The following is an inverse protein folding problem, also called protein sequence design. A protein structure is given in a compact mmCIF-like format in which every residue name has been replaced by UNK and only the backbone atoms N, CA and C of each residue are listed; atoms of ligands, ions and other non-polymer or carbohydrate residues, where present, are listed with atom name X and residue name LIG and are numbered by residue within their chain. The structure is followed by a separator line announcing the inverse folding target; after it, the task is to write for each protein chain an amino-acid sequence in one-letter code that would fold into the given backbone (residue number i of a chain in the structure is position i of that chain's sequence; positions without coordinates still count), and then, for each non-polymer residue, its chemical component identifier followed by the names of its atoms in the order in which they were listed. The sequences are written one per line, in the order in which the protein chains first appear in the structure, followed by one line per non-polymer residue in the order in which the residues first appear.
data_IF_485975874017
#
_entry.id   IF_485975874017
#
_cell.length_a   1.000
_cell.length_b   1.000
_cell.length_c   1.000
_cell.angle_alpha   90.00
_cell.angle_beta   90.00
_cell.angle_gamma   90.00
#
_symmetry.space_group_name_H-M   'P 1'
#
loop_
_entity.id
_entity.type
_entity.pdbx_description
1 polymer ?
#
# COMPACT_ATOMS: atom_id res chain seq x y z
N UNK A 1 -3.74 12.09 3.22
CA UNK A 1 -4.30 11.81 4.36
C UNK A 1 -4.95 10.59 4.23
N UNK A 2 -6.34 11.29 3.86
CA UNK A 2 -7.43 9.48 3.85
C UNK A 2 -6.89 8.42 2.57
N UNK A 3 -5.34 8.51 1.78
CA UNK A 3 -5.52 7.76 0.82
C UNK A 3 -4.05 7.70 1.17
N UNK A 4 -3.56 7.82 1.94
CA UNK A 4 -2.39 7.54 2.46
C UNK A 4 -2.53 6.33 3.26
N UNK A 5 -4.12 6.55 4.72
CA UNK A 5 -4.09 5.79 5.13
C UNK A 5 -4.58 4.38 4.64
N UNK A 6 -5.14 4.74 3.09
CA UNK A 6 -5.78 3.13 2.70
C UNK A 6 -4.38 2.40 2.41
N UNK A 7 -3.26 2.70 2.48
CA UNK A 7 -2.13 1.91 1.82
C UNK A 7 -1.51 1.32 2.97
N UNK A 8 -1.89 2.07 4.16
CA UNK A 8 -1.05 1.90 5.46
C UNK A 8 -2.48 0.42 5.63
N UNK A 9 -3.22 0.39 5.87
CA UNK A 9 -4.72 -0.95 6.26
C UNK A 9 -3.96 -1.81 4.93
N UNK A 10 -4.10 -1.38 3.93
CA UNK A 10 -3.68 -2.67 2.84
C UNK A 10 -2.83 -3.69 2.99
N UNK A 11 -1.52 -2.59 3.07
CA UNK A 11 0.14 -3.11 3.42
C UNK A 11 0.25 -3.92 5.02
N UNK A 12 -0.72 -3.71 6.00
CA UNK A 12 -0.80 -4.05 7.17
C UNK A 12 -1.44 -5.32 7.28
N UNK A 13 -2.46 -5.79 6.67
CA UNK A 13 -3.11 -6.51 6.18
C UNK A 13 -2.92 -7.88 4.93
N UNK A 14 -2.47 -6.85 4.02
CA UNK A 14 -1.98 -7.78 2.67
C UNK A 14 -0.45 -7.50 2.72
N UNK A 15 0.56 -7.55 3.50
CA UNK A 15 1.97 -7.04 2.99
C UNK A 15 2.18 -7.43 1.50
N UNK A 16 1.98 -8.75 0.95
CA UNK A 16 2.47 -9.08 -0.42
C UNK A 16 2.30 -7.86 -1.91
N UNK A 17 1.59 -7.28 -1.31
CA UNK A 17 0.92 -6.06 -2.45
C UNK A 17 1.77 -5.39 -2.96
N UNK A 18 2.73 -4.89 -1.89
CA UNK A 18 4.16 -4.29 -1.97
C UNK A 18 4.71 -4.66 -3.63
N UNK A 19 5.14 -6.36 -3.64
CA UNK A 19 5.82 -7.08 -3.92
C UNK A 19 5.08 -7.36 -5.75
N UNK A 20 4.02 -7.19 -5.16
CA UNK A 20 3.15 -6.90 -6.63
C UNK A 20 3.54 -6.04 -8.04
N UNK A 21 4.59 -4.99 -7.24
CA UNK A 21 4.69 -3.36 -7.68
C UNK A 21 6.27 -3.78 -8.49
N UNK A 22 6.72 -4.73 -7.73
CA UNK A 22 8.19 -4.88 -8.08
C UNK A 22 8.59 -5.62 -9.52
N UNK A 23 9.43 -5.28 -10.10
CA UNK A 23 9.94 -5.92 -11.63
C UNK A 23 10.74 -7.11 -10.94
N UNK A 24 10.93 -7.33 -9.97
CA UNK A 24 11.83 -8.62 -9.49
C UNK A 24 11.97 -8.86 -7.61
N UNK A 25 10.66 -9.30 -7.55
CA UNK A 25 9.87 -9.26 -5.97
C UNK A 25 11.44 -10.62 -5.22
N UNK A 26 11.07 -10.77 -4.27
CA UNK A 26 12.06 -11.99 -3.37
C UNK A 26 10.95 -13.20 -3.37
N UNK A 27 12.00 -14.18 -3.84
CA UNK A 27 11.16 -15.54 -3.66
C UNK A 27 10.38 -15.84 -2.28
N UNK A 28 10.43 -15.24 -1.37
CA UNK A 28 10.11 -15.56 -0.21
C UNK A 28 9.41 -14.39 0.46
N UNK A 29 8.35 -13.09 -0.55
CA UNK A 29 7.86 -12.54 -0.79
C UNK A 29 6.78 -12.62 0.27
N UNK A 30 6.16 -13.74 -0.08
CA UNK A 30 4.69 -13.83 0.95
C UNK A 30 5.41 -14.37 2.36
N UNK A 31 6.27 -14.38 2.84
CA UNK A 31 6.71 -14.50 4.13
C UNK A 31 7.09 -13.25 4.99
N UNK A 32 6.83 -12.13 3.86
CA UNK A 32 7.31 -10.66 4.54
C UNK A 32 6.02 -10.30 5.69
N UNK A 33 6.68 -9.54 6.54
CA UNK A 33 5.67 -8.78 7.31
C UNK A 33 5.62 -7.43 7.82
N UNK A 34 4.16 -6.75 7.98
CA UNK A 34 4.28 -5.53 7.50
C UNK A 34 4.65 -5.01 9.40
N UNK A 35 5.41 -3.70 9.42
CA UNK A 35 5.86 -3.41 11.13
C UNK A 35 5.86 -1.85 10.61
N UNK A 36 4.67 -1.05 11.10
CA UNK A 36 4.21 0.66 11.18
C UNK A 36 5.39 0.40 12.90
N UNK A 37 7.20 1.29 12.34
CA UNK A 37 7.90 1.21 13.16
C UNK A 37 7.76 2.82 13.11
N UNK A 38 6.79 2.74 14.54
CA UNK A 38 6.73 4.34 15.20
C UNK A 38 7.67 3.88 16.48
N UNK A 39 9.03 4.04 16.11
CA UNK A 39 9.94 4.37 16.86
C UNK A 39 9.70 5.06 18.20
N UNK A 40 9.75 4.84 19.53
CA UNK A 40 9.44 5.74 20.65
C UNK A 40 10.45 7.34 20.92
N UNK A 41 10.74 7.45 19.70
CA UNK A 41 11.82 8.18 19.25
C UNK A 41 11.27 9.66 18.16
N UNK A 42 11.04 10.62 18.76
CA UNK A 42 9.74 11.76 18.21
C UNK A 42 9.73 11.99 16.73
N UNK A 43 10.57 11.33 15.97
CA UNK A 43 11.03 11.60 14.37
C UNK A 43 11.31 10.25 13.32
N UNK A 44 10.32 9.37 13.40
CA UNK A 44 10.60 8.16 12.20
C UNK A 44 9.53 7.95 11.70
N UNK A 45 8.99 8.35 10.40
CA UNK A 45 7.75 8.29 9.97
C UNK A 45 7.37 8.01 8.58
N UNK A 46 8.01 6.85 8.08
CA UNK A 46 8.14 6.02 7.26
C UNK A 46 7.03 5.99 7.12
N UNK A 47 6.40 5.43 6.63
CA UNK A 47 5.09 5.19 6.14
C UNK A 47 4.70 3.21 6.25
N UNK A 48 5.73 2.79 5.83
CA UNK A 48 5.93 1.27 5.99
C UNK A 48 7.23 0.61 6.23
N UNK A 49 7.37 -0.46 7.43
CA UNK A 49 8.31 -1.19 6.53
C UNK A 49 8.21 -2.86 6.33
N UNK A 50 8.39 -3.55 5.63
CA UNK A 50 7.99 -4.98 5.34
C UNK A 50 9.59 -5.55 5.86
N UNK A 51 9.66 -6.59 6.91
CA UNK A 51 10.76 -7.29 7.73
C UNK A 51 10.79 -8.44 7.14
N UNK A 52 11.53 -9.12 6.42
CA UNK A 52 11.77 -10.19 6.17
C UNK A 52 11.48 -11.35 6.97
N UNK A 53 11.13 -12.72 6.72
CA UNK A 53 11.07 -13.68 7.93
C UNK A 53 12.62 -13.98 8.45
N UNK A 54 12.38 -14.38 10.01
CA UNK A 54 13.43 -14.24 10.57
C UNK A 54 14.07 -15.75 10.83
N UNK A 55 15.30 -15.86 9.66
CA UNK A 55 16.29 -17.24 9.43
C UNK A 55 17.96 -16.44 9.90
N UNK A 56 18.14 -17.73 9.95
CA UNK A 56 19.91 -17.43 10.26
C UNK A 56 20.68 -16.63 9.46
N UNK A 57 19.99 -16.78 8.18
CA UNK A 57 20.64 -15.57 7.59
C UNK A 57 19.83 -14.35 7.56
N UNK A 58 20.74 -12.92 7.63
CA UNK A 58 19.56 -11.90 7.66
C UNK A 58 18.89 -11.24 6.30
N UNK A 59 17.69 -11.16 6.10
CA UNK A 59 16.74 -11.09 5.08
C UNK A 59 17.13 -9.19 4.17
N UNK A 60 16.41 -8.96 3.41
CA UNK A 60 16.34 -7.64 2.84
C UNK A 60 15.02 -6.80 3.90
N UNK A 61 15.40 -5.82 4.14
CA UNK A 61 14.10 -5.05 4.31
C UNK A 61 13.77 -4.16 3.32
N UNK A 62 12.47 -4.02 3.03
CA UNK A 62 11.84 -2.93 2.45
C UNK A 62 11.27 -1.80 2.90
N UNK A 63 11.46 -0.62 3.14
CA UNK A 63 10.79 0.84 3.14
C UNK A 63 9.41 1.11 2.09
N UNK A 64 8.66 1.18 2.42
CA UNK A 64 7.98 1.90 1.96
C UNK A 64 7.21 3.39 1.94
N UNK A 65 6.75 4.35 0.72
CA UNK A 65 6.65 5.60 1.06
C UNK A 65 5.17 5.89 0.23
N UNK A 66 4.28 6.35 0.56
CA UNK A 66 3.14 6.43 -0.38
C UNK A 66 2.87 7.83 -0.12
N UNK A 67 2.94 8.43 -1.43
CA UNK A 67 2.76 9.67 -1.83
C UNK A 67 1.85 10.34 -2.84
N UNK A 68 0.95 10.77 -2.45
CA UNK A 68 -0.55 11.49 -3.10
C UNK A 68 -0.29 12.63 -3.05
N UNK A 69 0.30 13.90 -2.76
CA UNK A 69 0.32 15.25 -2.57
C UNK A 69 2.20 15.10 -2.61
N UNK A 70 2.37 16.28 -3.33
CA UNK A 70 3.68 17.07 -3.54
C UNK A 70 4.05 16.99 -1.96
N UNK A 71 5.06 16.69 -1.90
CA UNK A 71 6.38 17.22 -0.90
C UNK A 71 7.57 17.20 -1.21
N UNK A 72 8.14 18.24 -1.31
CA UNK A 72 9.61 18.89 -1.73
C UNK A 72 10.70 18.51 -0.92
N UNK A 73 10.22 17.92 0.03
CA UNK A 73 11.14 17.23 0.93
C UNK A 73 11.24 15.98 1.43
N UNK A 74 11.16 15.22 0.38
CA UNK A 74 10.35 14.00 0.89
C UNK A 74 11.74 12.83 0.60
N UNK A 75 12.59 12.95 -0.51
CA UNK A 75 13.68 12.35 -0.42
C UNK A 75 14.97 12.64 0.71
N UNK A 76 14.61 13.73 1.22
CA UNK A 76 15.59 14.36 2.50
C UNK A 76 15.26 13.45 3.89
N UNK A 77 13.80 12.89 3.79
CA UNK A 77 13.18 12.62 5.12
C UNK A 77 13.04 11.36 5.16
N UNK A 78 13.22 10.51 3.66
CA UNK A 78 12.73 9.28 3.36
C UNK A 78 14.33 8.56 3.48
N UNK A 79 15.54 9.11 2.91
CA UNK A 79 16.76 8.63 3.01
C UNK A 79 17.59 9.16 4.55
N UNK A 80 17.29 9.82 5.09
CA UNK A 80 17.49 10.16 6.67
C UNK A 80 17.17 9.01 7.31
N UNK A 81 15.91 8.89 7.55
CA UNK A 81 15.06 8.20 8.12
C UNK A 81 15.39 6.66 7.79
N UNK A 82 15.34 6.15 6.76
CA UNK A 82 15.85 5.06 6.13
C UNK A 82 17.30 4.38 6.52
N UNK A 83 18.41 5.55 6.24
CA UNK A 83 19.54 5.13 7.02
C UNK A 83 19.69 5.20 8.91
N UNK A 84 18.78 5.84 9.28
CA UNK A 84 19.23 5.57 10.77
C UNK A 84 18.60 4.62 10.90
N UNK A 85 17.50 4.07 10.41
CA UNK A 85 16.48 2.47 10.56
C UNK A 85 17.69 1.48 10.57
N UNK A 86 17.94 1.53 9.39
CA UNK A 86 18.90 0.41 9.24
C UNK A 86 20.01 0.31 9.41
N UNK A 87 21.07 1.54 10.02
CA UNK A 87 22.15 1.79 11.03
C UNK A 87 22.24 0.88 12.44
N UNK A 88 20.38 1.39 13.36
CA UNK A 88 20.32 0.80 14.27
C UNK A 88 20.43 -0.70 14.21
N UNK A 89 19.44 -1.17 12.70
CA UNK A 89 18.92 -2.60 12.82
C UNK A 89 20.43 -2.77 11.99
N UNK A 90 21.74 -3.19 12.14
CA UNK A 90 22.32 -3.34 10.80
C UNK A 90 22.32 -5.05 11.15
N UNK A 91 22.94 -5.52 12.04
CA UNK A 91 22.68 -6.82 12.30
C UNK A 91 21.03 -8.02 11.91
N UNK A 92 20.70 -7.13 11.97
CA UNK A 92 19.07 -7.52 11.60
C UNK A 92 18.97 -7.77 9.81
N UNK A 93 19.88 -7.22 9.20
CA UNK A 93 19.38 -6.92 7.62
C UNK A 93 20.79 -6.87 7.09
N UNK A 94 20.75 -7.95 5.86
CA UNK A 94 22.09 -7.79 4.91
C UNK A 94 21.62 -6.48 4.06
N UNK A 95 20.36 -6.23 3.73
CA UNK A 95 20.57 -5.26 2.67
C UNK A 95 19.24 -4.46 2.82
N UNK A 96 19.05 -3.36 2.15
CA UNK A 96 17.71 -2.57 2.09
C UNK A 96 16.98 -2.15 0.45
N UNK A 97 16.09 -1.97 0.63
CA UNK A 97 15.14 -1.33 -0.59
C UNK A 97 14.06 -0.55 -0.24
N UNK A 98 14.10 0.55 -0.88
CA UNK A 98 12.91 1.42 -0.97
C UNK A 98 11.92 1.33 -2.25
N UNK A 99 10.72 1.86 -1.74
CA UNK A 99 9.72 2.03 -2.87
C UNK A 99 8.91 2.92 -2.24
N UNK A 100 8.60 3.71 -3.27
CA UNK A 100 7.94 5.37 -3.32
C UNK A 100 7.07 4.79 -4.16
N UNK A 101 5.75 4.99 -3.79
CA UNK A 101 4.21 4.71 -4.75
C UNK A 101 4.04 6.26 -4.84
N UNK A 102 3.93 6.22 -6.09
CA UNK A 102 2.93 7.78 -6.47
C UNK A 102 1.80 7.49 -7.64
N UNK A 103 0.50 8.36 -7.19
CA UNK A 103 -0.63 8.28 -8.13
C UNK A 103 -0.05 8.54 -9.26
N UNK A 104 0.69 9.86 -9.71
CA UNK A 104 1.55 10.34 -10.92
C UNK A 104 2.51 10.98 -10.68
N UNK A 105 3.51 10.91 -11.74
CA UNK A 105 4.91 12.12 -12.01
C UNK A 105 4.40 13.00 -11.40
N UNK A 106 3.44 14.09 -11.38
CA UNK A 106 3.46 15.13 -10.85
C UNK A 106 3.51 15.38 -9.62
N UNK A 107 3.17 14.16 -8.76
CA UNK A 107 3.03 14.47 -6.78
C UNK A 107 4.76 14.19 -6.64
N UNK A 108 5.83 13.63 -7.44
CA UNK A 108 7.12 13.53 -7.52
C UNK A 108 7.62 14.98 -6.86
N UNK A 109 8.64 14.91 -6.00
CA UNK A 109 9.63 16.16 -5.49
C UNK A 109 10.26 16.17 -6.86
N UNK A 110 10.24 17.95 -7.39
CA UNK A 110 10.69 18.35 -8.34
C UNK A 110 12.10 18.42 -8.55
N UNK A 111 13.31 18.63 -7.49
CA UNK A 111 14.46 18.61 -7.36
C UNK A 111 15.02 17.10 -6.60
N UNK A 112 15.23 16.27 -7.58
CA UNK A 112 15.75 14.96 -7.53
C UNK A 112 16.78 14.92 -7.80
N UNK A 113 17.75 16.20 -8.07
CA UNK A 113 19.71 16.05 -8.77
C UNK A 113 20.02 15.83 -7.46
N UNK A 114 20.10 16.10 -6.26
CA UNK A 114 20.75 16.06 -4.80
C UNK A 114 20.59 14.72 -4.71
N UNK A 115 19.52 14.15 -5.10
CA UNK A 115 19.58 12.03 -4.45
C UNK A 115 19.61 11.28 -5.80
N UNK A 116 20.11 11.58 -6.69
CA UNK A 116 20.36 10.79 -8.52
C UNK A 116 21.08 9.45 -8.12
N UNK A 117 22.15 9.40 -7.31
CA UNK A 117 22.48 8.41 -6.94
C UNK A 117 21.75 7.19 -6.39
N UNK A 118 21.41 7.76 -5.99
CA UNK A 118 20.27 6.44 -5.00
C UNK A 118 19.13 6.22 -6.02
N UNK A 119 18.38 7.34 -5.94
CA UNK A 119 17.19 7.02 -7.27
C UNK A 119 17.53 6.32 -8.40
N UNK A 120 18.84 6.39 -8.86
CA UNK A 120 19.12 5.38 -10.16
C UNK A 120 19.82 4.48 -9.73
N UNK A 121 19.98 3.55 -8.58
CA UNK A 121 20.24 2.62 -7.74
C UNK A 121 18.86 1.72 -7.84
N UNK A 122 19.76 0.33 -7.92
CA UNK A 122 18.47 -0.85 -8.08
C UNK A 122 18.18 -1.25 -6.73
N UNK A 123 18.47 -0.20 -5.81
CA UNK A 123 17.70 -0.55 -4.18
C UNK A 123 16.45 0.66 -4.12
N UNK A 124 16.28 1.39 -5.16
CA UNK A 124 15.17 2.57 -5.05
C UNK A 124 14.40 2.27 -6.35
N UNK A 125 12.71 1.95 -5.79
CA UNK A 125 11.71 1.88 -7.11
C UNK A 125 10.55 3.01 -7.03
N UNK A 126 10.57 3.85 -8.01
CA UNK A 126 9.87 4.51 -8.05
C UNK A 126 8.08 3.89 -8.68
N UNK A 127 7.17 4.15 -8.18
CA UNK A 127 6.32 3.60 -8.82
C UNK A 127 5.35 4.19 -8.91
N UNK A 128 4.68 4.66 -10.31
CA UNK A 128 3.64 5.57 -10.80
C UNK A 128 2.66 4.56 -10.88
N UNK A 129 1.49 4.92 -10.42
CA UNK A 129 0.31 4.18 -10.39
C UNK A 129 -0.50 3.93 -11.88
N UNK A 130 -0.33 4.90 -12.36
CA UNK A 130 -0.85 5.52 -13.56
C UNK A 130 -0.20 5.12 -14.89
N UNK A 131 1.42 4.46 -14.97
CA UNK A 131 1.84 4.24 -15.50
C UNK A 131 2.03 3.05 -15.73
N UNK A 132 1.40 1.92 -15.07
CA UNK A 132 1.66 0.58 -14.82
C UNK A 132 0.76 0.11 -16.22
N UNK A 133 0.44 0.64 -16.85
CA UNK A 133 -0.48 -0.11 -18.53
C UNK A 133 -2.15 0.49 -17.81
N UNK A 134 -2.63 -0.34 -18.67
CA UNK A 134 -4.49 -0.50 -19.21
C UNK A 134 -4.60 -1.09 -18.01
N UNK A 135 -5.71 -0.61 -17.24
CA UNK A 135 -6.37 -1.46 -15.94
C UNK A 135 -6.62 -2.77 -16.14
N UNK A 136 -7.18 -3.11 -17.48
CA UNK A 136 -8.12 -4.04 -17.66
C UNK A 136 -7.15 -5.15 -17.25
N UNK A 137 -5.80 -4.82 -18.26
CA UNK A 137 -4.15 -5.73 -18.58
C UNK A 137 -4.05 -6.29 -17.27
N UNK A 138 -4.02 -5.50 -16.42
CA UNK A 138 -3.14 -5.18 -14.78
C UNK A 138 -2.98 -7.05 -14.21
N UNK A 139 -2.15 -7.20 -13.40
CA UNK A 139 -2.57 -8.19 -12.62
C UNK A 139 -3.43 -7.82 -11.44
N UNK A 140 -4.23 -8.92 -11.07
CA UNK A 140 -5.35 -8.45 -10.20
C UNK A 140 -4.80 -7.38 -8.75
N UNK A 141 -4.10 -7.86 -8.35
CA UNK A 141 -3.28 -7.41 -6.80
C UNK A 141 -2.82 -5.93 -7.24
N UNK A 142 -2.31 -5.67 -8.56
CA UNK A 142 -2.09 -4.12 -8.92
C UNK A 142 -2.98 -3.65 -9.23
N UNK A 143 -4.19 -3.71 -9.89
CA UNK A 143 -5.36 -3.34 -10.40
C UNK A 143 -5.89 -2.61 -8.67
N UNK A 144 -6.34 -3.62 -7.61
CA UNK A 144 -6.44 -3.07 -6.38
C UNK A 144 -5.65 -1.67 -5.85
N UNK A 145 -4.38 -1.52 -6.49
CA UNK A 145 -3.72 -0.54 -6.04
C UNK A 145 -4.17 0.56 -6.72
N UNK A 146 -4.36 0.59 -8.21
CA UNK A 146 -4.63 1.99 -9.18
C UNK A 146 -6.02 1.67 -8.70
N UNK A 147 -7.04 1.18 -8.65
CA UNK A 147 -8.46 1.28 -7.85
C UNK A 147 -7.69 2.37 -6.54
N UNK A 148 -7.19 2.53 -6.21
CA UNK A 148 -7.53 3.68 -5.23
C UNK A 148 -7.04 5.06 -5.65
N UNK A 149 -6.64 5.15 -6.93
CA UNK A 149 -6.08 6.35 -7.18
C UNK A 149 -7.79 6.72 -8.16
N UNK A 150 -8.35 6.51 -8.49
CA UNK A 150 -9.76 6.44 -9.23
C UNK A 150 -10.59 7.54 -8.94
N UNK A 151 -11.04 8.58 -9.64
CA UNK A 151 -11.97 9.40 -8.88
C UNK A 151 -13.70 8.44 -8.96
N UNK A 152 -14.78 9.27 -8.25
CA UNK A 152 -15.61 8.83 -7.74
C UNK A 152 -16.57 8.59 -8.98
N UNK A 153 -16.29 9.15 -9.91
CA UNK A 153 -17.31 8.75 -11.21
C UNK A 153 -16.61 7.59 -11.85
N UNK A 154 -15.46 7.23 -11.97
CA UNK A 154 -14.88 6.01 -12.59
C UNK A 154 -14.56 4.98 -11.53
N UNK A 155 -14.44 4.61 -10.18
CA UNK A 155 -14.59 4.04 -9.38
C UNK A 155 -15.63 2.98 -9.21
N UNK A 156 -16.83 2.98 -9.09
CA UNK A 156 -18.00 2.38 -9.09
C UNK A 156 -17.75 1.18 -9.88
N UNK A 157 -17.79 1.29 -11.78
CA UNK A 157 -17.40 0.96 -12.96
C UNK A 157 -16.51 -0.14 -13.10
N UNK A 158 -14.75 0.13 -12.65
CA UNK A 158 -13.44 -0.07 -12.00
C UNK A 158 -13.66 -1.57 -10.89
N UNK A 159 -14.44 -1.02 -9.95
CA UNK A 159 -14.42 -1.88 -8.68
C UNK A 159 -15.62 -3.19 -9.19
N UNK A 160 -16.58 -2.88 -10.01
CA UNK A 160 -17.07 -4.08 -10.37
C UNK A 160 -16.81 -4.57 -11.06
N UNK A 161 -16.17 -4.43 -12.29
CA UNK A 161 -15.05 -5.01 -12.99
C UNK A 161 -14.18 -5.98 -12.28
N UNK A 162 -13.64 -5.35 -10.96
CA UNK A 162 -12.62 -6.54 -10.17
C UNK A 162 -13.05 -7.47 -9.80
N UNK A 163 -14.54 -7.09 -8.76
CA UNK A 163 -14.81 -7.89 -8.45
C UNK A 163 -15.41 -9.44 -9.40
N UNK A 164 -15.86 -9.29 -10.46
CA UNK A 164 -16.52 -10.07 -11.58
C UNK A 164 -15.21 -10.72 -11.67
N UNK A 165 -13.94 -10.45 -12.17
CA UNK A 165 -12.59 -11.01 -12.51
C UNK A 165 -12.01 -11.55 -11.82
N UNK A 166 -12.43 -11.13 -10.41
CA UNK A 166 -11.87 -11.93 -9.36
C UNK A 166 -12.89 -13.61 -8.99
N UNK A 167 -14.09 -13.76 -9.24
CA UNK A 167 -14.94 -14.31 -8.84
C UNK A 167 -14.50 -15.23 -10.09
N UNK A 168 -14.06 -15.00 -11.18
CA UNK A 168 -13.71 -15.68 -12.62
C UNK A 168 -12.28 -16.47 -12.39
N UNK A 169 -11.44 -15.89 -11.93
CA UNK A 169 -9.90 -16.28 -11.73
C UNK A 169 -9.37 -16.60 -10.92
N UNK A 170 -10.10 -16.54 -9.51
CA UNK A 170 -9.64 -17.12 -8.69
C UNK A 170 -10.38 -18.61 -8.27
N UNK A 171 -10.03 -19.83 -7.56
CA UNK A 171 -10.59 -21.04 -7.69
C UNK A 171 -11.00 -21.03 -6.24
N UNK A 172 -9.99 -20.44 -4.87
CA UNK A 172 -9.78 -20.50 -3.55
C UNK A 172 -10.97 -19.39 -3.36
N UNK A 173 -12.29 -20.34 -2.58
CA UNK A 173 -13.22 -19.25 -2.39
C UNK A 173 -12.61 -18.01 -0.92
N UNK A 174 -11.53 -18.65 -0.03
CA UNK A 174 -10.69 -17.74 0.61
C UNK A 174 -10.22 -16.57 0.08
N UNK A 175 -9.26 -17.00 -0.94
CA UNK A 175 -8.45 -15.55 -1.96
C UNK A 175 -9.60 -14.52 -2.73
N UNK A 176 -10.88 -15.30 -3.22
CA UNK A 176 -11.94 -14.65 -3.81
C UNK A 176 -12.36 -13.67 -2.71
N UNK A 177 -12.88 -13.83 -1.38
CA UNK A 177 -13.27 -13.00 -0.38
C UNK A 177 -11.99 -11.82 0.31
N UNK A 178 -10.89 -12.04 0.01
CA UNK A 178 -10.12 -11.52 0.52
C UNK A 178 -9.85 -10.57 -0.53
N UNK A 179 -9.93 -10.81 -1.48
CA UNK A 179 -10.32 -9.62 -2.54
C UNK A 179 -10.69 -8.88 -2.52
N UNK A 180 -12.40 -9.62 -2.62
CA UNK A 180 -13.51 -8.87 -2.63
C UNK A 180 -13.62 -7.70 -0.90
N UNK A 181 -13.13 -8.15 -0.34
CA UNK A 181 -12.69 -7.29 1.11
C UNK A 181 -12.16 -6.17 0.68
N UNK A 182 -10.93 -6.13 -0.20
CA UNK A 182 -9.78 -5.51 -0.31
C UNK A 182 -11.07 -3.93 -1.12
N UNK A 183 -11.43 -4.59 -2.07
CA UNK A 183 -12.23 -3.76 -2.85
C UNK A 183 -13.58 -3.12 -2.44
N UNK A 184 -14.02 -3.47 -1.56
CA UNK A 184 -15.12 -2.77 -0.40
C UNK A 184 -14.34 -1.81 0.48
N UNK A 185 -13.27 -2.22 0.71
CA UNK A 185 -12.78 -1.69 2.07
C UNK A 185 -11.88 -0.01 1.10
N UNK A 186 -11.81 -0.30 -0.01
CA UNK A 186 -10.92 0.89 -1.01
C UNK A 186 -12.01 1.93 -1.21
N UNK A 187 -13.39 1.36 -1.83
CA UNK A 187 -14.86 1.67 -2.05
C UNK A 187 -15.64 2.74 -0.76
N UNK A 188 -15.04 2.28 0.35
CA UNK A 188 -15.53 2.50 1.63
C UNK A 188 -14.74 4.13 2.02
N UNK A 189 -13.47 4.06 2.11
CA UNK A 189 -12.46 5.23 2.02
C UNK A 189 -12.73 6.13 1.09
N UNK A 190 -13.56 5.75 -0.23
CA UNK A 190 -13.89 6.74 -1.23
C UNK A 190 -14.90 7.14 -0.94
N UNK A 191 -15.65 6.78 -0.52
CA UNK A 191 -17.69 7.23 -0.71
C UNK A 191 -17.93 6.94 1.38
N UNK A 192 -16.91 7.83 1.84
CA UNK A 192 -17.46 8.53 2.93
C UNK A 192 -18.52 8.42 3.77
N UNK A 193 -19.68 8.40 2.66
CA UNK A 193 -21.36 9.04 2.69
C UNK A 193 -21.88 7.75 2.59
N UNK A 194 -21.26 6.79 2.10
CA UNK A 194 -21.72 5.89 1.98
C UNK A 194 -22.17 5.11 3.13
N UNK A 195 -22.88 4.17 3.03
CA UNK A 195 -22.96 3.16 4.40
C UNK A 195 -22.37 1.37 3.17
N UNK A 196 -21.06 0.80 4.43
CA UNK A 196 -20.81 -0.75 3.57
C UNK A 196 -22.12 -0.96 3.22
N UNK A 197 -23.25 -1.26 3.06
CA UNK A 197 -24.28 -2.27 2.76
C UNK A 197 -24.54 -1.18 1.49
N UNK A 198 -24.81 -0.19 1.78
CA UNK A 198 -24.80 0.67 -0.18
C UNK A 198 -24.00 0.27 -0.97
N UNK A 199 -22.29 0.29 -0.07
CA UNK A 199 -20.87 -0.02 -1.26
C UNK A 199 -20.94 -1.29 -1.66
N UNK A 200 -21.25 -2.17 -0.56
CA UNK A 200 -21.80 -3.97 -1.12
C UNK A 200 -23.05 -3.90 -2.68
N UNK A 201 -24.13 -3.10 -2.37
CA UNK A 201 -25.12 -2.93 -3.09
C UNK A 201 -24.20 -2.61 -4.46
N UNK A 202 -23.89 -1.64 -4.53
CA UNK A 202 -23.01 -0.68 -5.79
C UNK A 202 -22.04 -1.93 -5.88
N UNK A 203 -21.69 -2.95 -5.55
CA UNK A 203 -20.57 -3.23 -6.05
C UNK A 203 -21.06 -4.98 -6.67
N UNK A 204 -22.56 -5.14 -6.11
CA UNK A 204 -23.33 -6.66 -6.79
C UNK A 204 -22.77 -7.65 -6.12
N UNK A 205 -22.70 -7.36 -4.32
CA UNK A 205 -21.87 -8.65 -3.58
C UNK A 205 -22.68 -8.57 -1.80
N UNK A 206 -22.47 -9.49 -1.23
CA UNK A 206 -23.26 -9.52 -0.06
C UNK A 206 -22.06 -10.22 0.81
N UNK A 207 -21.63 -9.94 1.74
CA UNK A 207 -20.76 -10.17 2.86
C UNK A 207 -21.98 -10.80 4.30
N UNK A 208 -21.45 -11.63 4.43
CA UNK A 208 -22.37 -12.05 5.92
C UNK A 208 -21.54 -11.16 6.82
N UNK A 209 -22.14 -11.00 7.94
CA UNK A 209 -21.83 -9.97 8.88
C UNK A 209 -20.33 -10.13 9.82
N UNK A 210 -19.66 -9.70 9.23
CA UNK A 210 -17.91 -10.40 10.16
C UNK A 210 -17.93 -8.97 11.46
N UNK A 211 -17.28 -10.09 12.60
CA UNK A 211 -16.98 -8.62 13.37
C UNK A 211 -15.71 -7.86 13.06
N UNK A 212 -15.10 -8.02 11.65
CA UNK A 212 -14.32 -7.03 11.52
C UNK A 212 -14.91 -5.51 11.19
N UNK A 213 -15.99 -5.00 11.19
CA UNK A 213 -16.83 -4.08 10.90
C UNK A 213 -17.14 -3.58 12.41
N UNK A 214 -16.29 -3.62 13.51
CA UNK A 214 -16.25 -3.03 14.70
C UNK A 214 -14.85 -2.64 14.93
N UNK A 215 -13.51 -3.19 14.49
CA UNK A 215 -12.39 -2.56 14.10
C UNK A 215 -12.06 -1.57 13.24
N UNK A 216 -12.39 -1.62 11.95
CA UNK A 216 -12.68 -0.25 11.17
C UNK A 216 -13.68 0.92 11.04
N UNK A 217 -14.47 0.82 12.13
CA UNK A 217 -15.07 1.97 12.63
C UNK A 217 -14.32 2.85 13.67
N UNK A 218 -13.44 1.39 14.63
CA UNK A 218 -12.61 1.96 15.60
C UNK A 218 -11.77 3.02 15.19
N UNK A 219 -10.92 2.29 14.56
CA UNK A 219 -9.33 2.91 13.80
C UNK A 219 -9.90 4.12 13.06
N UNK A 220 -10.80 4.15 12.33
CA UNK A 220 -11.62 5.52 11.30
C UNK A 220 -11.84 6.54 12.16
N UNK A 221 -12.04 6.14 13.41
CA UNK A 221 -12.42 7.27 14.51
C UNK A 221 -11.27 7.90 15.04
N UNK A 222 -10.37 6.99 15.80
CA UNK A 222 -9.13 7.16 16.67
C UNK A 222 -8.00 7.93 15.45
N UNK A 223 -8.59 7.63 14.29
CA UNK A 223 -7.56 8.42 12.74
C UNK A 223 -8.06 9.66 13.06
N UNK A 224 -9.67 9.87 13.01
CA UNK A 224 -10.21 11.06 12.92
C UNK A 224 -10.20 12.12 13.80
N UNK A 225 -9.65 11.67 15.39
CA UNK A 225 -9.54 12.40 16.48
C UNK A 225 -7.98 12.88 16.31
N UNK A 226 -7.26 12.19 16.05
CA UNK A 226 -5.88 12.24 16.19
C UNK A 226 -5.07 13.28 15.05
N UNK A 227 -6.31 14.05 14.15
CA UNK A 227 -5.50 14.80 13.20
C UNK A 227 -6.88 16.10 13.53
N UNK A 228 -7.56 16.25 14.40
CA UNK A 228 -8.14 17.46 14.65
C UNK A 228 -8.00 18.36 15.78
#
# INVERSE_FOLDING_TARGET
MRRDSIFYYLFQKYPTLLFELLANPPANAASYRFDSVAVKEPKFEIDGVFLPPETETPGVVYFCEVQFQRDERLYERLFGELFLYFYRNRERFQDWQAVLIYPTRSTEQGDIHPYRALLSSEQVHRVYLNELGEFEQLPLDVSLLVLTTLNQKKAPAAARYLVNRCQQELQAPADSRAILEIITTIMSYRFTRLSRVEIEAMLGITFEQTRLYQELREEATEIGMQQG
#
